data_IF_772239678671
#
_entry.id   IF_772239678671
#
_cell.length_a   1.000
_cell.length_b   1.000
_cell.length_c   1.000
_cell.angle_alpha   90.00
_cell.angle_beta   90.00
_cell.angle_gamma   90.00
#
_symmetry.space_group_name_H-M   'P 1'
#
loop_
_entity.id
_entity.type
_entity.pdbx_description
1 polymer ?
#
# COMPACT_ATOMS: atom_id res chain seq x y z
N UNK A 1 9.05 -13.66 20.41
CA UNK A 1 8.67 -13.77 19.57
C UNK A 1 9.10 -13.18 18.58
N UNK A 2 9.39 -14.32 17.24
CA UNK A 2 10.55 -13.66 16.00
C UNK A 2 10.02 -12.13 15.40
N UNK A 3 10.49 -11.73 15.58
CA UNK A 3 10.43 -9.93 14.00
C UNK A 3 10.04 -10.74 13.31
N UNK A 4 8.67 -11.02 12.85
CA UNK A 4 8.79 -11.18 11.33
C UNK A 4 9.54 -10.48 10.21
N UNK A 5 11.05 -10.70 9.52
CA UNK A 5 11.24 -10.63 8.58
C UNK A 5 10.84 -9.47 7.83
N UNK A 6 11.52 -8.01 8.12
CA UNK A 6 10.60 -6.98 7.09
C UNK A 6 11.44 -7.23 5.58
N UNK A 7 10.66 -8.39 5.12
CA UNK A 7 10.69 -8.33 3.43
C UNK A 7 9.61 -7.50 2.68
N UNK A 8 9.98 -7.31 1.30
CA UNK A 8 9.26 -5.86 0.93
C UNK A 8 8.26 -6.80 0.55
N UNK A 9 7.83 -8.00 0.25
CA UNK A 9 7.07 -8.52 0.12
C UNK A 9 5.88 -8.26 1.81
N UNK A 10 6.57 -8.33 2.71
CA UNK A 10 5.75 -8.70 4.04
C UNK A 10 5.23 -6.70 3.80
N UNK A 11 5.53 -6.04 3.60
CA UNK A 11 5.63 -4.75 4.02
C UNK A 11 4.48 -4.58 2.81
N UNK A 12 4.49 -5.02 1.66
CA UNK A 12 3.54 -4.76 0.56
C UNK A 12 2.15 -5.18 0.99
N UNK A 13 1.74 -7.01 1.26
CA UNK A 13 1.05 -7.34 2.04
C UNK A 13 0.29 -6.57 3.32
N UNK A 14 1.01 -5.84 4.05
CA UNK A 14 0.52 -5.09 5.15
C UNK A 14 -0.11 -3.62 5.02
N UNK A 15 0.24 -3.15 3.90
CA UNK A 15 0.15 -1.78 3.35
C UNK A 15 -1.13 -2.14 2.41
N UNK A 16 -1.45 -3.26 1.97
CA UNK A 16 -3.18 -3.48 0.97
C UNK A 16 -3.44 -3.91 2.06
N UNK A 17 -3.78 -4.57 3.09
CA UNK A 17 -4.45 -4.61 3.91
C UNK A 17 -5.05 -3.57 4.58
N UNK A 18 -3.96 -2.53 5.31
CA UNK A 18 -4.32 -1.16 5.68
C UNK A 18 -5.15 -0.29 4.75
N UNK A 19 -4.75 -0.22 3.35
CA UNK A 19 -5.07 0.56 2.57
C UNK A 19 -6.11 0.17 2.23
N UNK A 20 -7.06 -0.87 2.08
CA UNK A 20 -8.04 -1.52 1.15
C UNK A 20 -9.22 -1.72 2.46
N UNK A 21 -9.14 -1.40 3.90
CA UNK A 21 -9.81 -1.11 5.17
C UNK A 21 -9.71 0.31 4.88
N UNK A 22 -9.22 1.10 4.75
CA UNK A 22 -9.00 2.67 4.90
C UNK A 22 -10.23 2.95 3.96
N UNK A 23 -9.26 2.49 2.29
CA UNK A 23 -9.91 3.04 1.23
C UNK A 23 -11.95 3.09 1.33
N UNK A 24 -11.75 1.45 1.45
CA UNK A 24 -13.52 1.06 1.37
C UNK A 24 -14.15 2.32 2.36
N UNK A 25 -13.74 2.61 3.27
CA UNK A 25 -14.44 3.69 4.34
C UNK A 25 -14.88 4.81 3.46
N UNK A 26 -13.62 5.29 2.88
CA UNK A 26 -13.64 6.74 1.91
C UNK A 26 -13.87 6.39 0.44
N UNK A 27 -14.36 5.26 0.37
CA UNK A 27 -15.14 5.23 -1.34
C UNK A 27 -13.88 5.07 -2.46
N UNK A 28 -12.70 4.69 -1.76
CA UNK A 28 -11.44 4.78 -2.83
C UNK A 28 -10.92 3.34 -2.93
N UNK A 29 -10.88 2.80 -4.36
CA UNK A 29 -10.80 1.34 -4.51
C UNK A 29 -8.85 1.47 -4.48
N UNK A 30 -8.55 0.32 -3.69
CA UNK A 30 -7.21 0.11 -4.20
C UNK A 30 -6.55 -0.49 -5.67
N UNK A 31 -5.88 -0.37 -6.21
CA UNK A 31 -5.83 -0.69 -7.94
C UNK A 31 -4.44 -1.60 -7.77
N UNK A 32 -3.32 -1.11 -6.82
CA UNK A 32 -1.87 -1.99 -6.34
C UNK A 32 -1.11 -0.94 -5.34
N UNK A 33 -0.49 -2.29 -4.82
CA UNK A 33 0.56 -1.65 -4.13
C UNK A 33 2.43 -2.04 -4.09
N UNK A 34 2.83 -1.08 -4.60
CA UNK A 34 4.50 -1.69 -4.88
C UNK A 34 5.57 -1.02 -3.90
N UNK A 35 6.19 -1.68 -3.43
CA UNK A 35 8.06 -1.46 -2.67
C UNK A 35 9.13 -1.10 -3.53
N UNK A 36 9.16 0.15 -3.97
CA UNK A 36 10.59 0.70 -5.00
C UNK A 36 11.58 0.84 -4.39
N UNK A 37 12.50 0.84 -5.16
CA UNK A 37 13.97 1.43 -4.43
C UNK A 37 14.91 0.65 -3.72
N UNK A 38 15.84 0.97 -3.29
CA UNK A 38 17.08 0.76 -2.66
C UNK A 38 17.80 1.47 -1.35
N UNK A 39 18.05 1.35 -0.60
CA UNK A 39 18.85 1.78 0.23
C UNK A 39 17.80 3.32 0.98
N UNK A 40 18.18 4.22 0.90
CA UNK A 40 17.83 5.12 1.29
C UNK A 40 16.85 5.93 0.50
N UNK A 41 16.84 5.70 -0.58
CA UNK A 41 15.52 5.68 -1.71
C UNK A 41 14.59 4.83 -2.01
N UNK A 42 14.41 4.16 -0.91
CA UNK A 42 12.97 3.33 -0.97
C UNK A 42 11.38 4.22 -0.84
N UNK A 43 10.78 3.81 -1.62
CA UNK A 43 9.06 4.66 -1.96
C UNK A 43 8.21 3.45 -1.96
N UNK A 44 7.18 3.71 -1.20
CA UNK A 44 6.00 3.14 -1.67
C UNK A 44 5.16 3.57 -2.23
N UNK A 45 4.59 2.94 -3.27
CA UNK A 45 3.26 3.77 -4.32
C UNK A 45 1.65 2.83 -3.90
N UNK A 46 1.10 3.61 -3.84
CA UNK A 46 -0.22 3.19 -3.73
C UNK A 46 -1.26 3.74 -5.02
N UNK A 47 -1.52 2.97 -5.34
CA UNK A 47 -2.14 3.38 -6.56
C UNK A 47 -3.74 2.98 -6.58
N UNK A 48 -4.48 4.21 -6.88
CA UNK A 48 -5.73 4.30 -6.16
C UNK A 48 -6.57 4.38 -7.47
N UNK A 49 -8.35 4.17 -7.04
CA UNK A 49 -9.42 5.00 -8.19
C UNK A 49 -10.30 5.32 -6.81
N UNK A 50 -10.69 6.37 -7.56
CA UNK A 50 -12.24 6.91 -6.85
C UNK A 50 -13.14 7.19 -8.34
N UNK A 51 -14.01 6.29 -8.20
CA UNK A 51 -15.25 6.71 -9.47
C UNK A 51 -15.69 8.37 -9.58
N UNK A 52 -15.83 8.81 -8.16
CA UNK A 52 -15.90 10.76 -8.20
C UNK A 52 -14.97 11.37 -8.83
N UNK A 53 -13.72 10.88 -9.46
CA UNK A 53 -12.85 11.22 -9.61
C UNK A 53 -11.76 12.03 -8.61
N UNK A 54 -10.63 12.25 -8.89
CA UNK A 54 -9.67 12.62 -7.80
C UNK A 54 -9.63 14.22 -8.18
N UNK A 55 -9.24 15.00 -7.13
CA UNK A 55 -9.51 16.38 -7.15
C UNK A 55 -8.39 16.71 -6.17
#
# INVERSE_FOLDING_TARGET
MGVQQLTRDNVVARVEQIAERVGAAEGIEIVDVEFKGAGSRRVLRVFIDKPEGIS
#
